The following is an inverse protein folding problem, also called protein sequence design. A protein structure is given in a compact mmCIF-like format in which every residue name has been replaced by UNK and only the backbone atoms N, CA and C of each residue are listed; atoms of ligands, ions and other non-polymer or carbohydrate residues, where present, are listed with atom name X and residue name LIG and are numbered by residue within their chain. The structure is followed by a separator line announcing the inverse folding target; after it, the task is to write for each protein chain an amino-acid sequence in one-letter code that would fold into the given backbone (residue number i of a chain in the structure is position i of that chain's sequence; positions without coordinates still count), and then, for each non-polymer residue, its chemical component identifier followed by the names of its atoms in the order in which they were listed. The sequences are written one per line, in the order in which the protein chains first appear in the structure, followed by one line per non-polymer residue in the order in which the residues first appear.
data_IF_385346916725
#
_entry.id   IF_385346916725
#
_cell.length_a   1.000
_cell.length_b   1.000
_cell.length_c   1.000
_cell.angle_alpha   90.00
_cell.angle_beta   90.00
_cell.angle_gamma   90.00
#
_symmetry.space_group_name_H-M   'P 1'
#
loop_
_entity.id
_entity.type
_entity.pdbx_description
1 polymer ?
2 non-polymer ?
3 non-polymer ?
4 non-polymer ?
5 water ?
#
# COMPACT_ATOMS: atom_id res chain seq x y z
N UNK A 1 4.06 -6.88 -39.64
CA UNK A 1 3.23 -7.65 -38.66
C UNK A 1 1.92 -8.10 -39.31
N UNK A 2 1.39 -9.25 -38.89
CA UNK A 2 0.14 -9.80 -39.42
C UNK A 2 -1.06 -8.89 -39.21
N UNK A 3 -2.18 -9.25 -39.83
CA UNK A 3 -3.40 -8.48 -39.71
C UNK A 3 -4.17 -8.96 -38.47
N UNK A 4 -3.79 -10.14 -37.97
CA UNK A 4 -4.44 -10.75 -36.83
C UNK A 4 -3.44 -11.34 -35.83
N UNK A 5 -3.55 -10.88 -34.58
CA UNK A 5 -2.70 -11.35 -33.49
C UNK A 5 -3.56 -11.71 -32.27
N UNK A 6 -3.33 -12.88 -31.70
CA UNK A 6 -4.06 -13.34 -30.53
C UNK A 6 -3.13 -14.31 -29.78
N UNK A 7 -2.43 -13.79 -28.78
CA UNK A 7 -1.49 -14.59 -28.02
C UNK A 7 -2.07 -15.78 -27.28
N UNK A 8 -3.39 -15.88 -27.26
CA UNK A 8 -4.05 -17.00 -26.61
C UNK A 8 -3.85 -18.21 -27.49
N UNK A 9 -4.06 -18.03 -28.78
CA UNK A 9 -3.89 -19.09 -29.76
C UNK A 9 -2.53 -19.74 -29.52
N UNK A 10 -1.51 -18.91 -29.36
CA UNK A 10 -0.16 -19.38 -29.12
C UNK A 10 0.00 -19.93 -27.71
N UNK A 11 -1.10 -19.98 -26.97
CA UNK A 11 -1.06 -20.48 -25.61
C UNK A 11 -0.10 -19.69 -24.73
N UNK A 12 -0.17 -18.37 -24.83
CA UNK A 12 0.68 -17.47 -24.06
C UNK A 12 -0.12 -16.69 -23.04
N UNK A 13 -1.41 -17.02 -22.93
CA UNK A 13 -2.29 -16.33 -22.00
C UNK A 13 -3.00 -17.29 -21.04
N UNK A 14 -2.91 -16.96 -19.75
CA UNK A 14 -3.54 -17.75 -18.69
C UNK A 14 -4.98 -17.30 -18.54
N UNK A 15 -5.82 -18.11 -17.87
CA UNK A 15 -7.22 -17.74 -17.68
C UNK A 15 -7.41 -16.32 -17.16
N UNK A 16 -8.62 -15.78 -17.36
CA UNK A 16 -8.96 -14.43 -16.91
C UNK A 16 -9.23 -14.43 -15.41
N UNK A 17 -8.54 -13.56 -14.69
CA UNK A 17 -8.70 -13.46 -13.25
C UNK A 17 -9.60 -12.30 -12.83
N UNK A 18 -10.01 -12.34 -11.56
CA UNK A 18 -10.87 -11.35 -10.95
C UNK A 18 -10.08 -10.70 -9.82
N UNK A 19 -9.85 -9.39 -9.93
CA UNK A 19 -9.10 -8.66 -8.92
C UNK A 19 -9.95 -8.37 -7.68
N UNK A 20 -11.25 -8.59 -7.82
CA UNK A 20 -12.17 -8.35 -6.72
C UNK A 20 -12.14 -6.88 -6.35
N UNK A 21 -12.30 -6.61 -5.06
CA UNK A 21 -12.31 -5.22 -4.59
C UNK A 21 -10.92 -4.70 -4.21
N UNK A 22 -10.07 -4.58 -5.22
CA UNK A 22 -8.72 -4.05 -5.04
C UNK A 22 -8.30 -3.21 -6.20
N UNK A 23 -7.45 -2.24 -5.92
CA UNK A 23 -6.94 -1.38 -6.96
C UNK A 23 -5.62 -1.97 -7.40
N UNK A 24 -5.62 -3.28 -7.65
CA UNK A 24 -4.42 -4.00 -8.05
C UNK A 24 -4.37 -4.32 -9.53
N UNK A 25 -5.09 -3.55 -10.33
CA UNK A 25 -5.15 -3.76 -11.77
C UNK A 25 -3.74 -3.72 -12.35
N UNK A 26 -2.98 -2.70 -11.95
CA UNK A 26 -1.62 -2.52 -12.40
C UNK A 26 -0.86 -3.83 -12.22
N UNK A 27 -1.15 -4.52 -11.12
CA UNK A 27 -0.51 -5.80 -10.80
C UNK A 27 -0.93 -6.89 -11.77
N UNK A 28 -2.24 -7.06 -11.90
CA UNK A 28 -2.77 -8.06 -12.81
C UNK A 28 -2.25 -7.83 -14.21
N UNK A 29 -2.25 -6.56 -14.62
CA UNK A 29 -1.77 -6.16 -15.94
C UNK A 29 -0.31 -6.54 -16.18
N UNK A 30 0.54 -6.26 -15.19
CA UNK A 30 1.95 -6.57 -15.30
C UNK A 30 2.17 -8.07 -15.33
N UNK A 31 1.49 -8.75 -14.42
CA UNK A 31 1.65 -10.19 -14.34
C UNK A 31 1.30 -10.89 -15.63
N UNK A 32 0.43 -10.28 -16.42
CA UNK A 32 0.05 -10.89 -17.69
C UNK A 32 1.18 -10.79 -18.71
N UNK A 33 1.80 -9.63 -18.80
CA UNK A 33 2.90 -9.45 -19.73
C UNK A 33 4.06 -10.39 -19.35
N UNK A 34 4.13 -10.75 -18.08
CA UNK A 34 5.19 -11.64 -17.62
C UNK A 34 4.91 -13.10 -17.99
N UNK A 35 3.69 -13.54 -17.73
CA UNK A 35 3.29 -14.92 -18.04
C UNK A 35 3.42 -15.19 -19.53
N UNK A 36 3.26 -14.15 -20.34
CA UNK A 36 3.36 -14.32 -21.76
C UNK A 36 4.79 -14.34 -22.25
N UNK A 37 5.57 -13.35 -21.84
CA UNK A 37 6.94 -13.30 -22.28
C UNK A 37 7.67 -14.58 -21.88
N UNK A 38 7.31 -15.13 -20.72
CA UNK A 38 7.94 -16.36 -20.28
C UNK A 38 7.56 -17.51 -21.20
N UNK A 39 6.32 -17.50 -21.68
CA UNK A 39 5.85 -18.53 -22.58
C UNK A 39 6.57 -18.45 -23.91
N UNK A 40 6.75 -17.22 -24.38
CA UNK A 40 7.42 -16.98 -25.66
C UNK A 40 8.86 -17.47 -25.67
N UNK A 41 9.54 -17.32 -24.54
CA UNK A 41 10.92 -17.72 -24.41
C UNK A 41 11.13 -19.16 -23.97
N UNK A 42 10.41 -19.54 -22.93
CA UNK A 42 10.52 -20.88 -22.39
C UNK A 42 9.69 -21.86 -23.21
N UNK A 43 8.40 -21.59 -23.32
CA UNK A 43 7.53 -22.48 -24.05
C UNK A 43 6.61 -23.10 -23.03
N UNK A 44 6.69 -22.58 -21.82
CA UNK A 44 5.86 -23.05 -20.71
C UNK A 44 5.00 -21.93 -20.17
N UNK A 45 3.69 -22.13 -20.22
CA UNK A 45 2.76 -21.12 -19.73
C UNK A 45 2.57 -21.26 -18.22
N UNK A 46 3.01 -20.25 -17.48
CA UNK A 46 2.91 -20.25 -16.02
C UNK A 46 2.18 -19.02 -15.49
N UNK A 47 1.56 -19.18 -14.32
CA UNK A 47 0.86 -18.07 -13.68
C UNK A 47 1.78 -17.52 -12.61
N UNK A 48 1.87 -16.20 -12.52
CA UNK A 48 2.73 -15.63 -11.51
C UNK A 48 1.95 -14.79 -10.50
N UNK A 49 2.44 -14.78 -9.27
CA UNK A 49 1.81 -14.06 -8.18
C UNK A 49 1.58 -12.55 -8.37
N UNK A 50 0.32 -12.15 -8.50
CA UNK A 50 0.04 -10.71 -8.63
C UNK A 50 0.03 -10.18 -7.21
N UNK A 51 -0.23 -11.07 -6.26
CA UNK A 51 -0.26 -10.74 -4.84
C UNK A 51 1.13 -10.27 -4.43
N UNK A 52 2.14 -10.92 -5.00
CA UNK A 52 3.52 -10.57 -4.70
C UNK A 52 3.75 -9.11 -5.05
N UNK A 53 3.34 -8.71 -6.25
CA UNK A 53 3.53 -7.34 -6.69
C UNK A 53 2.67 -6.39 -5.90
N UNK A 54 1.51 -6.86 -5.49
CA UNK A 54 0.57 -6.05 -4.73
C UNK A 54 1.14 -5.64 -3.40
N UNK A 55 1.76 -6.59 -2.71
CA UNK A 55 2.34 -6.38 -1.39
C UNK A 55 3.72 -5.78 -1.36
N UNK A 56 4.49 -6.08 -2.39
CA UNK A 56 5.87 -5.66 -2.45
C UNK A 56 6.23 -4.41 -3.25
N UNK A 57 5.35 -3.96 -4.13
CA UNK A 57 5.62 -2.76 -4.93
C UNK A 57 5.47 -1.53 -4.07
N UNK A 58 6.59 -1.01 -3.57
CA UNK A 58 6.54 0.17 -2.72
C UNK A 58 6.33 1.49 -3.43
N UNK A 59 6.39 1.48 -4.75
CA UNK A 59 6.16 2.72 -5.47
C UNK A 59 4.69 2.82 -5.85
N UNK A 60 3.99 1.69 -5.69
CA UNK A 60 2.57 1.62 -5.98
C UNK A 60 1.80 1.95 -4.69
N UNK A 61 0.53 1.55 -4.60
CA UNK A 61 -0.24 1.86 -3.41
C UNK A 61 -1.11 0.69 -3.03
N UNK A 62 -0.54 -0.50 -3.14
CA UNK A 62 -1.28 -1.71 -2.79
C UNK A 62 -2.65 -1.81 -3.43
N UNK A 63 -3.70 -1.87 -2.61
CA UNK A 63 -5.03 -1.99 -3.19
C UNK A 63 -5.68 -0.66 -3.41
N UNK A 64 -4.85 0.37 -3.46
CA UNK A 64 -5.35 1.71 -3.68
C UNK A 64 -4.77 2.31 -4.96
N UNK A 65 -4.32 1.43 -5.86
CA UNK A 65 -3.74 1.89 -7.11
C UNK A 65 -2.33 1.41 -7.26
N UNK A 66 -1.69 1.75 -8.38
CA UNK A 66 -0.32 1.34 -8.61
C UNK A 66 0.11 1.58 -10.05
N UNK A 67 1.30 1.12 -10.40
CA UNK A 67 1.81 1.29 -11.75
C UNK A 67 2.38 0.00 -12.30
N UNK A 68 1.97 -0.35 -13.53
CA UNK A 68 2.47 -1.60 -14.13
C UNK A 68 3.98 -1.53 -14.36
N UNK A 69 4.48 -0.36 -14.76
CA UNK A 69 5.92 -0.27 -15.01
C UNK A 69 6.77 -0.53 -13.76
N UNK A 70 6.45 0.08 -12.62
CA UNK A 70 7.25 -0.14 -11.41
C UNK A 70 7.18 -1.60 -10.98
N UNK A 71 6.06 -2.24 -11.26
CA UNK A 71 5.86 -3.63 -10.92
C UNK A 71 6.76 -4.45 -11.83
N UNK A 72 6.83 -4.08 -13.10
CA UNK A 72 7.66 -4.83 -14.01
C UNK A 72 9.13 -4.58 -13.69
N UNK A 73 9.43 -3.40 -13.17
CA UNK A 73 10.78 -3.03 -12.80
C UNK A 73 11.22 -3.92 -11.62
N UNK A 74 10.24 -4.29 -10.78
CA UNK A 74 10.48 -5.12 -9.60
C UNK A 74 10.70 -6.57 -10.03
N UNK A 75 10.22 -6.93 -11.20
CA UNK A 75 10.41 -8.30 -11.66
C UNK A 75 11.70 -8.42 -12.47
N UNK A 76 12.30 -7.29 -12.79
CA UNK A 76 13.56 -7.29 -13.54
C UNK A 76 14.74 -7.14 -12.59
N UNK A 77 14.46 -6.70 -11.35
CA UNK A 77 15.50 -6.51 -10.35
C UNK A 77 15.54 -7.68 -9.36
N UNK A 78 14.46 -8.46 -9.28
CA UNK A 78 14.39 -9.60 -8.37
C UNK A 78 13.77 -10.84 -8.99
N UNK A 79 12.53 -10.72 -9.46
CA UNK A 79 11.85 -11.86 -10.06
C UNK A 79 10.48 -12.02 -9.45
N UNK A 80 9.76 -13.07 -9.83
CA UNK A 80 8.43 -13.27 -9.29
C UNK A 80 8.16 -14.74 -8.97
N UNK A 81 7.21 -14.99 -8.07
CA UNK A 81 6.87 -16.35 -7.68
C UNK A 81 5.65 -16.87 -8.41
N UNK A 82 5.42 -18.17 -8.28
CA UNK A 82 4.26 -18.75 -8.94
C UNK A 82 3.00 -18.25 -8.25
N UNK A 83 1.90 -18.19 -8.99
CA UNK A 83 0.67 -17.70 -8.41
C UNK A 83 0.22 -18.59 -7.28
N UNK A 84 0.33 -19.90 -7.46
CA UNK A 84 -0.11 -20.80 -6.40
C UNK A 84 0.84 -20.73 -5.20
N UNK A 85 2.04 -20.19 -5.41
CA UNK A 85 3.01 -20.06 -4.32
C UNK A 85 2.70 -18.83 -3.48
N UNK A 86 2.04 -17.86 -4.11
CA UNK A 86 1.70 -16.61 -3.45
C UNK A 86 0.29 -16.21 -3.93
N UNK A 87 -0.71 -17.05 -3.63
CA UNK A 87 -2.14 -16.90 -3.98
C UNK A 87 -2.67 -15.50 -3.79
N UNK A 88 -3.58 -15.10 -4.67
CA UNK A 88 -4.18 -13.79 -4.60
C UNK A 88 -5.15 -13.73 -3.43
N UNK A 89 -5.12 -12.62 -2.68
CA UNK A 89 -5.99 -12.48 -1.52
C UNK A 89 -6.92 -11.28 -1.61
N UNK A 90 -6.93 -10.61 -2.76
CA UNK A 90 -7.79 -9.46 -2.93
C UNK A 90 -7.64 -8.42 -1.84
N UNK A 91 -6.46 -8.36 -1.22
CA UNK A 91 -6.17 -7.42 -0.14
C UNK A 91 -4.66 -7.26 -0.09
N UNK A 92 -4.18 -6.14 0.47
CA UNK A 92 -2.73 -5.91 0.56
C UNK A 92 -2.20 -6.24 1.96
N UNK A 93 -1.25 -7.16 2.00
CA UNK A 93 -0.61 -7.58 3.25
C UNK A 93 0.83 -7.05 3.23
N UNK A 94 1.71 -7.63 4.05
CA UNK A 94 3.10 -7.18 4.03
C UNK A 94 3.77 -8.07 3.00
N UNK A 95 4.89 -7.61 2.45
CA UNK A 95 5.56 -8.43 1.46
C UNK A 95 6.11 -9.71 2.05
N UNK A 96 5.59 -10.84 1.58
CA UNK A 96 6.00 -12.14 2.07
C UNK A 96 6.85 -12.86 1.04
N UNK A 97 7.60 -12.07 0.28
CA UNK A 97 8.42 -12.60 -0.79
C UNK A 97 9.65 -13.41 -0.35
N UNK A 98 10.03 -13.30 0.93
CA UNK A 98 11.20 -14.04 1.43
C UNK A 98 10.77 -15.32 2.16
N UNK A 99 9.47 -15.52 2.30
CA UNK A 99 8.94 -16.70 2.97
C UNK A 99 8.55 -17.75 1.94
N UNK A 100 8.99 -17.58 0.70
CA UNK A 100 8.60 -18.52 -0.34
C UNK A 100 9.72 -19.09 -1.20
N UNK A 101 10.96 -18.78 -0.84
CA UNK A 101 12.07 -19.30 -1.60
C UNK A 101 12.38 -18.49 -2.85
N UNK A 102 13.23 -19.04 -3.73
CA UNK A 102 13.61 -18.39 -4.98
C UNK A 102 12.44 -18.04 -5.90
N UNK A 103 12.67 -17.10 -6.80
CA UNK A 103 11.67 -16.63 -7.75
C UNK A 103 11.52 -17.60 -8.92
N UNK A 104 10.28 -18.00 -9.19
CA UNK A 104 10.01 -18.92 -10.28
C UNK A 104 10.61 -18.43 -11.60
N UNK A 105 10.59 -17.10 -11.78
CA UNK A 105 11.11 -16.50 -12.99
C UNK A 105 11.61 -15.08 -12.76
N UNK A 106 12.35 -14.56 -13.73
CA UNK A 106 12.89 -13.22 -13.63
C UNK A 106 13.04 -12.68 -15.01
N UNK A 107 12.98 -11.36 -15.12
CA UNK A 107 13.11 -10.72 -16.40
C UNK A 107 14.42 -9.96 -16.42
N UNK A 108 14.71 -9.34 -17.56
CA UNK A 108 15.96 -8.62 -17.72
C UNK A 108 15.77 -7.11 -17.91
N UNK A 109 14.53 -6.65 -17.88
CA UNK A 109 14.30 -5.23 -18.06
C UNK A 109 12.86 -4.91 -18.39
N UNK A 110 12.58 -3.62 -18.55
CA UNK A 110 11.25 -3.15 -18.87
C UNK A 110 11.34 -2.01 -19.85
N UNK A 111 10.47 -2.00 -20.84
CA UNK A 111 10.50 -0.91 -21.82
C UNK A 111 9.13 -0.31 -22.05
N UNK A 112 9.08 0.98 -22.35
CA UNK A 112 7.82 1.63 -22.60
C UNK A 112 7.61 1.88 -24.10
N UNK A 113 6.57 1.29 -24.71
CA UNK A 113 6.35 1.53 -26.15
C UNK A 113 6.15 3.01 -26.40
N UNK A 114 6.32 3.47 -27.63
CA UNK A 114 6.13 4.90 -27.89
C UNK A 114 4.67 5.26 -27.66
N UNK A 115 4.41 6.16 -26.70
CA UNK A 115 3.05 6.58 -26.35
C UNK A 115 2.38 7.41 -27.45
N UNK A 116 1.06 7.28 -27.55
CA UNK A 116 0.32 8.06 -28.53
C UNK A 116 0.69 7.67 -29.95
N UNK A 117 0.85 6.36 -30.15
CA UNK A 117 1.20 5.85 -31.45
C UNK A 117 0.63 4.45 -31.61
N UNK A 118 -0.48 4.36 -32.34
CA UNK A 118 -1.12 3.09 -32.56
C UNK A 118 -0.21 2.02 -33.18
N UNK A 119 0.57 2.41 -34.18
CA UNK A 119 1.47 1.47 -34.84
C UNK A 119 2.49 0.85 -33.91
N UNK A 120 3.19 1.74 -33.19
CA UNK A 120 4.20 1.35 -32.23
C UNK A 120 3.59 0.33 -31.26
N UNK A 121 2.41 0.64 -30.71
CA UNK A 121 1.74 -0.28 -29.80
C UNK A 121 1.44 -1.60 -30.51
N UNK A 122 0.84 -1.50 -31.68
CA UNK A 122 0.52 -2.70 -32.47
C UNK A 122 1.77 -3.52 -32.74
N UNK A 123 2.86 -2.83 -33.07
CA UNK A 123 4.10 -3.54 -33.33
C UNK A 123 4.49 -4.35 -32.11
N UNK A 124 4.51 -3.71 -30.94
CA UNK A 124 4.87 -4.41 -29.71
C UNK A 124 3.98 -5.60 -29.41
N UNK A 125 2.68 -5.41 -29.53
CA UNK A 125 1.75 -6.50 -29.25
C UNK A 125 2.05 -7.69 -30.13
N UNK A 126 2.41 -7.40 -31.38
CA UNK A 126 2.75 -8.42 -32.35
C UNK A 126 3.92 -9.28 -31.86
N UNK A 127 4.74 -8.70 -30.99
CA UNK A 127 5.89 -9.43 -30.47
C UNK A 127 5.60 -10.12 -29.15
N UNK A 128 4.74 -9.52 -28.34
CA UNK A 128 4.43 -10.07 -27.02
C UNK A 128 3.25 -9.35 -26.39
N UNK A 129 2.58 -10.00 -25.44
CA UNK A 129 1.44 -9.36 -24.77
C UNK A 129 1.98 -8.12 -24.11
N UNK A 130 1.31 -6.99 -24.31
CA UNK A 130 1.75 -5.74 -23.73
C UNK A 130 0.79 -5.17 -22.68
N UNK A 131 1.35 -4.50 -21.69
CA UNK A 131 0.57 -3.88 -20.64
C UNK A 131 0.16 -2.52 -21.14
N UNK A 132 -1.09 -2.16 -20.89
CA UNK A 132 -1.64 -0.88 -21.30
C UNK A 132 -2.68 -0.37 -20.31
N UNK A 133 -2.96 0.93 -20.41
CA UNK A 133 -3.92 1.57 -19.53
C UNK A 133 -5.03 2.28 -20.31
N UNK A 134 -6.18 2.42 -19.67
CA UNK A 134 -7.33 3.08 -20.31
C UNK A 134 -8.31 3.65 -19.27
N UNK A 135 -9.35 4.31 -19.75
CA UNK A 135 -10.37 4.89 -18.88
C UNK A 135 -11.45 3.83 -18.68
N UNK A 136 -11.62 3.37 -17.45
CA UNK A 136 -12.60 2.33 -17.17
C UNK A 136 -13.82 2.84 -16.42
N UNK A 137 -13.64 4.01 -15.82
CA UNK A 137 -14.68 4.69 -15.04
C UNK A 137 -15.72 5.26 -15.99
N UNK A 138 -16.51 4.38 -16.60
CA UNK A 138 -17.52 4.83 -17.53
C UNK A 138 -18.63 3.80 -17.63
N UNK A 139 -19.87 4.26 -17.60
CA UNK A 139 -20.99 3.34 -17.66
C UNK A 139 -20.83 2.42 -18.87
N UNK A 140 -20.41 3.01 -19.99
CA UNK A 140 -20.20 2.29 -21.25
C UNK A 140 -19.15 1.18 -21.17
N UNK A 141 -17.98 1.50 -20.63
CA UNK A 141 -16.91 0.52 -20.48
C UNK A 141 -17.35 -0.51 -19.44
N UNK A 142 -17.89 0.00 -18.35
CA UNK A 142 -18.37 -0.83 -17.25
C UNK A 142 -19.33 -1.92 -17.69
N UNK A 143 -20.36 -1.54 -18.42
CA UNK A 143 -21.39 -2.47 -18.87
C UNK A 143 -21.15 -3.16 -20.21
N UNK A 144 -19.93 -3.08 -20.74
CA UNK A 144 -19.60 -3.71 -22.02
C UNK A 144 -19.89 -5.21 -22.08
N UNK A 145 -20.72 -5.61 -23.05
CA UNK A 145 -21.09 -7.02 -23.18
C UNK A 145 -20.30 -7.77 -24.26
N UNK A 146 -20.04 -7.10 -25.38
CA UNK A 146 -19.30 -7.73 -26.45
C UNK A 146 -19.22 -6.84 -27.66
N UNK A 147 -18.52 -7.29 -28.70
CA UNK A 147 -18.39 -6.49 -29.91
C UNK A 147 -17.30 -5.45 -29.82
N UNK A 148 -16.98 -4.82 -30.94
CA UNK A 148 -15.92 -3.82 -30.91
C UNK A 148 -16.33 -2.55 -30.19
N UNK A 149 -15.72 -2.33 -29.03
CA UNK A 149 -16.00 -1.18 -28.20
C UNK A 149 -15.44 0.12 -28.78
N UNK A 150 -16.33 1.10 -28.95
CA UNK A 150 -15.96 2.40 -29.49
C UNK A 150 -16.16 3.52 -28.45
N UNK A 151 -16.84 3.20 -27.35
CA UNK A 151 -17.10 4.19 -26.33
C UNK A 151 -18.59 4.49 -26.16
N UNK A 152 -18.96 5.72 -25.79
CA UNK A 152 -18.11 6.89 -25.51
C UNK A 152 -17.04 6.59 -24.47
N UNK A 153 -15.90 7.26 -24.64
CA UNK A 153 -14.74 7.11 -23.78
C UNK A 153 -14.00 8.41 -23.59
N UNK A 154 -13.29 8.50 -22.47
CA UNK A 154 -12.49 9.69 -22.19
C UNK A 154 -11.06 9.23 -22.11
N UNK A 155 -10.11 10.16 -22.02
CA UNK A 155 -8.70 9.79 -21.94
C UNK A 155 -8.16 9.93 -20.51
N UNK A 156 -9.06 9.80 -19.55
CA UNK A 156 -8.72 9.90 -18.13
C UNK A 156 -8.38 8.50 -17.63
N UNK A 157 -7.36 7.90 -18.24
CA UNK A 157 -6.93 6.55 -17.91
C UNK A 157 -6.79 6.28 -16.41
N UNK A 158 -7.42 5.21 -15.97
CA UNK A 158 -7.44 4.85 -14.56
C UNK A 158 -7.52 3.34 -14.36
N UNK A 159 -7.15 2.61 -15.40
CA UNK A 159 -7.20 1.16 -15.35
C UNK A 159 -6.10 0.56 -16.22
N UNK A 160 -5.43 -0.44 -15.64
CA UNK A 160 -4.35 -1.14 -16.28
C UNK A 160 -4.75 -2.53 -16.69
N UNK A 161 -4.69 -2.78 -17.99
CA UNK A 161 -5.03 -4.11 -18.49
C UNK A 161 -3.92 -4.62 -19.37
N UNK A 162 -4.18 -5.76 -20.02
CA UNK A 162 -3.19 -6.37 -20.89
C UNK A 162 -3.71 -6.57 -22.30
N UNK A 163 -2.90 -6.11 -23.26
CA UNK A 163 -3.17 -6.20 -24.70
C UNK A 163 -2.54 -7.50 -25.18
N UNK A 164 -3.36 -8.48 -25.52
CA UNK A 164 -2.85 -9.76 -25.96
C UNK A 164 -3.13 -10.05 -27.44
N UNK A 165 -3.30 -8.98 -28.22
CA UNK A 165 -3.58 -9.16 -29.62
C UNK A 165 -4.30 -8.01 -30.26
N UNK A 166 -4.63 -8.19 -31.53
CA UNK A 166 -5.33 -7.16 -32.28
C UNK A 166 -5.87 -7.68 -33.60
N UNK A 167 -6.75 -6.90 -34.20
CA UNK A 167 -7.34 -7.25 -35.47
C UNK A 167 -7.31 -5.99 -36.30
N UNK A 168 -7.86 -6.02 -37.51
CA UNK A 168 -7.87 -4.83 -38.36
C UNK A 168 -8.70 -3.66 -37.84
N UNK A 169 -9.60 -3.91 -36.89
CA UNK A 169 -10.44 -2.84 -36.37
C UNK A 169 -10.38 -2.70 -34.85
N UNK A 170 -9.57 -3.53 -34.21
CA UNK A 170 -9.50 -3.50 -32.76
C UNK A 170 -8.18 -3.97 -32.19
N UNK A 171 -8.16 -4.01 -30.86
CA UNK A 171 -7.03 -4.46 -30.08
C UNK A 171 -7.66 -5.36 -29.03
N UNK A 172 -7.22 -6.61 -29.00
CA UNK A 172 -7.75 -7.57 -28.05
C UNK A 172 -7.11 -7.25 -26.69
N UNK A 173 -7.96 -7.04 -25.69
CA UNK A 173 -7.52 -6.69 -24.35
C UNK A 173 -8.06 -7.62 -23.27
N UNK A 174 -7.18 -8.09 -22.40
CA UNK A 174 -7.56 -8.99 -21.32
C UNK A 174 -7.73 -8.18 -20.06
N UNK A 175 -8.98 -8.10 -19.58
CA UNK A 175 -9.29 -7.35 -18.37
C UNK A 175 -9.14 -8.30 -17.18
N UNK A 176 -9.21 -7.76 -15.97
CA UNK A 176 -9.10 -8.56 -14.77
C UNK A 176 -10.37 -8.50 -13.93
N UNK A 177 -11.51 -8.35 -14.60
CA UNK A 177 -12.79 -8.27 -13.92
C UNK A 177 -13.59 -9.54 -14.02
N UNK A 178 -12.90 -10.68 -13.96
CA UNK A 178 -13.59 -11.95 -14.06
C UNK A 178 -14.09 -12.24 -15.47
N UNK A 179 -14.44 -13.51 -15.70
CA UNK A 179 -14.92 -13.96 -17.01
C UNK A 179 -16.34 -13.54 -17.26
N UNK A 180 -17.00 -12.96 -16.26
CA UNK A 180 -18.37 -12.54 -16.46
C UNK A 180 -18.48 -11.24 -17.24
N UNK A 181 -17.41 -10.46 -17.26
CA UNK A 181 -17.41 -9.19 -17.95
C UNK A 181 -17.02 -9.30 -19.42
N UNK A 182 -17.59 -8.42 -20.24
CA UNK A 182 -17.29 -8.41 -21.66
C UNK A 182 -17.34 -9.76 -22.34
N UNK A 183 -16.40 -9.99 -23.25
CA UNK A 183 -16.35 -11.26 -23.97
C UNK A 183 -15.55 -12.27 -23.17
N UNK A 184 -16.20 -12.91 -22.21
CA UNK A 184 -15.53 -13.89 -21.36
C UNK A 184 -14.31 -13.31 -20.65
N UNK A 185 -14.44 -12.08 -20.20
CA UNK A 185 -13.35 -11.42 -19.50
C UNK A 185 -12.51 -10.54 -20.39
N UNK A 186 -12.77 -10.63 -21.69
CA UNK A 186 -12.05 -9.87 -22.72
C UNK A 186 -12.85 -8.76 -23.37
N UNK A 187 -12.14 -7.80 -23.93
CA UNK A 187 -12.77 -6.71 -24.64
C UNK A 187 -11.94 -6.30 -25.85
N UNK A 188 -12.63 -6.03 -26.96
CA UNK A 188 -11.99 -5.62 -28.19
C UNK A 188 -12.31 -4.16 -28.46
N UNK A 189 -11.37 -3.29 -28.12
CA UNK A 189 -11.59 -1.86 -28.34
C UNK A 189 -11.17 -1.51 -29.76
N UNK A 190 -11.88 -0.56 -30.38
CA UNK A 190 -11.59 -0.17 -31.75
C UNK A 190 -10.30 0.60 -31.90
N UNK A 191 -9.64 0.41 -33.05
CA UNK A 191 -8.38 1.09 -33.34
C UNK A 191 -8.41 1.77 -34.70
N UNK A 192 -7.49 2.69 -34.91
CA UNK A 192 -7.42 3.39 -36.18
C UNK A 192 -8.51 4.42 -36.33
N UNK A 193 -8.56 5.36 -35.40
CA UNK A 193 -9.57 6.41 -35.42
C UNK A 193 -8.92 7.77 -35.67
N UNK A 194 -7.60 7.83 -35.56
CA UNK A 194 -6.91 9.07 -35.79
C UNK A 194 -6.60 9.80 -34.50
N UNK A 195 -7.29 9.42 -33.43
CA UNK A 195 -7.08 10.03 -32.12
C UNK A 195 -5.77 9.54 -31.50
N UNK A 196 -4.87 10.47 -31.20
CA UNK A 196 -3.57 10.11 -30.60
C UNK A 196 -3.76 9.26 -29.34
N UNK A 197 -4.54 9.78 -28.40
CA UNK A 197 -4.85 9.10 -27.15
C UNK A 197 -5.35 7.67 -27.37
N UNK A 198 -6.04 7.46 -28.49
CA UNK A 198 -6.59 6.14 -28.75
C UNK A 198 -7.88 6.00 -27.95
N UNK A 199 -8.85 5.26 -28.47
CA UNK A 199 -10.11 5.06 -27.78
C UNK A 199 -9.89 4.71 -26.29
N UNK A 200 -10.42 5.55 -25.41
CA UNK A 200 -10.30 5.41 -23.95
C UNK A 200 -8.90 5.70 -23.43
N UNK A 201 -8.09 6.39 -24.23
CA UNK A 201 -6.73 6.71 -23.82
C UNK A 201 -5.80 5.50 -23.84
N UNK A 202 -6.20 4.47 -24.58
CA UNK A 202 -5.46 3.22 -24.71
C UNK A 202 -3.99 3.33 -25.16
N UNK A 203 -3.58 4.49 -25.68
CA UNK A 203 -2.19 4.68 -26.15
C UNK A 203 -1.40 5.61 -25.20
N UNK A 204 -1.88 5.79 -23.98
CA UNK A 204 -1.22 6.69 -23.04
C UNK A 204 0.05 6.17 -22.38
N UNK A 205 0.01 4.98 -21.80
CA UNK A 205 1.17 4.44 -21.11
C UNK A 205 1.22 2.93 -21.30
N UNK A 206 2.07 2.49 -22.22
CA UNK A 206 2.20 1.06 -22.52
C UNK A 206 3.57 0.53 -22.20
N UNK A 207 3.61 -0.55 -21.42
CA UNK A 207 4.88 -1.16 -21.06
C UNK A 207 4.89 -2.65 -21.28
N UNK A 208 6.09 -3.19 -21.41
CA UNK A 208 6.25 -4.61 -21.59
C UNK A 208 7.59 -5.07 -21.04
N UNK A 209 7.64 -6.30 -20.55
CA UNK A 209 8.89 -6.83 -20.00
C UNK A 209 9.88 -7.29 -21.08
N UNK A 210 11.18 -7.28 -20.77
CA UNK A 210 12.21 -7.73 -21.70
C UNK A 210 12.95 -8.95 -21.15
N UNK A 211 12.69 -10.13 -21.70
CA UNK A 211 13.36 -11.36 -21.26
C UNK A 211 14.23 -11.93 -22.39
N UNK A 212 15.41 -12.40 -22.04
CA UNK A 212 16.32 -12.97 -23.04
C UNK A 212 16.10 -14.46 -23.20
N UNK B 1 7.99 20.86 33.42
CA UNK B 1 7.23 19.57 33.33
C UNK B 1 7.38 18.76 34.60
N UNK B 2 6.33 18.02 34.99
CA UNK B 2 6.32 17.17 36.18
C UNK B 2 7.30 16.00 36.12
N UNK B 3 7.56 15.41 37.27
CA UNK B 3 8.45 14.27 37.34
C UNK B 3 7.75 13.04 36.76
N UNK B 4 6.43 13.03 36.82
CA UNK B 4 5.63 11.92 36.32
C UNK B 4 4.52 12.37 35.38
N UNK B 5 4.29 11.58 34.34
CA UNK B 5 3.26 11.88 33.35
C UNK B 5 2.67 10.56 32.85
N UNK B 6 1.35 10.46 32.78
CA UNK B 6 0.70 9.25 32.27
C UNK B 6 -0.69 9.64 31.82
N UNK B 7 -0.83 9.95 30.55
CA UNK B 7 -2.13 10.37 30.04
C UNK B 7 -3.30 9.42 30.23
N UNK B 8 -3.03 8.27 30.81
CA UNK B 8 -4.10 7.32 31.06
C UNK B 8 -4.92 7.80 32.26
N UNK B 9 -4.26 8.49 33.18
CA UNK B 9 -4.93 9.02 34.37
C UNK B 9 -5.73 10.26 34.01
N UNK B 10 -5.59 10.66 32.74
CA UNK B 10 -6.29 11.81 32.24
C UNK B 10 -7.35 11.33 31.24
N UNK B 11 -7.54 10.02 31.18
CA UNK B 11 -8.52 9.45 30.25
C UNK B 11 -8.33 9.95 28.83
N UNK B 12 -7.06 10.14 28.45
CA UNK B 12 -6.69 10.62 27.13
C UNK B 12 -6.16 9.50 26.23
N UNK B 13 -6.17 8.28 26.75
CA UNK B 13 -5.68 7.16 25.98
C UNK B 13 -6.75 6.10 25.84
N UNK B 14 -6.82 5.51 24.64
CA UNK B 14 -7.79 4.47 24.32
C UNK B 14 -7.19 3.10 24.59
N UNK B 15 -8.03 2.05 24.65
CA UNK B 15 -7.52 0.70 24.92
C UNK B 15 -6.45 0.24 23.96
N UNK B 16 -5.69 -0.76 24.38
CA UNK B 16 -4.63 -1.29 23.55
C UNK B 16 -5.18 -2.17 22.44
N UNK B 17 -4.82 -1.79 21.22
CA UNK B 17 -5.26 -2.50 20.05
C UNK B 17 -4.13 -3.42 19.62
N UNK B 18 -4.45 -4.27 18.65
CA UNK B 18 -3.47 -5.22 18.15
C UNK B 18 -3.25 -5.02 16.67
N UNK B 19 -2.00 -4.73 16.33
CA UNK B 19 -1.55 -4.50 14.97
C UNK B 19 -1.84 -5.72 14.10
N UNK B 20 -1.64 -6.90 14.66
CA UNK B 20 -1.85 -8.11 13.90
C UNK B 20 -0.62 -8.23 13.03
N UNK B 21 -0.75 -8.93 11.90
CA UNK B 21 0.36 -9.14 10.97
C UNK B 21 0.30 -8.10 9.85
N UNK B 22 0.40 -6.83 10.24
CA UNK B 22 0.38 -5.70 9.32
C UNK B 22 1.40 -4.67 9.66
N UNK B 23 2.07 -4.14 8.65
CA UNK B 23 3.01 -3.08 8.90
C UNK B 23 2.19 -1.81 9.00
N UNK B 24 1.30 -1.77 9.99
CA UNK B 24 0.42 -0.63 10.20
C UNK B 24 0.72 0.08 11.51
N UNK B 25 1.92 -0.11 12.03
CA UNK B 25 2.32 0.51 13.29
C UNK B 25 2.24 2.01 13.14
N UNK B 26 2.74 2.53 12.02
CA UNK B 26 2.74 3.97 11.77
C UNK B 26 1.34 4.55 11.93
N UNK B 27 0.32 3.78 11.53
CA UNK B 27 -1.08 4.18 11.63
C UNK B 27 -1.56 4.17 13.08
N UNK B 28 -1.41 3.03 13.73
CA UNK B 28 -1.79 2.91 15.13
C UNK B 28 -1.12 4.02 15.91
N UNK B 29 0.19 4.16 15.72
CA UNK B 29 0.95 5.22 16.37
C UNK B 29 0.25 6.58 16.19
N UNK B 30 0.08 7.00 14.93
CA UNK B 30 -0.57 8.26 14.62
C UNK B 30 -1.92 8.39 15.31
N UNK B 31 -2.79 7.40 15.13
CA UNK B 31 -4.12 7.45 15.72
C UNK B 31 -4.07 7.70 17.23
N UNK B 32 -3.17 7.04 17.92
CA UNK B 32 -3.06 7.24 19.34
C UNK B 32 -2.84 8.70 19.65
N UNK B 33 -1.93 9.35 18.94
CA UNK B 33 -1.67 10.76 19.22
C UNK B 33 -2.90 11.60 18.87
N UNK B 34 -3.67 11.16 17.88
CA UNK B 34 -4.86 11.87 17.45
C UNK B 34 -5.99 11.71 18.47
N UNK B 35 -6.08 10.54 19.08
CA UNK B 35 -7.11 10.28 20.08
C UNK B 35 -6.78 11.13 21.31
N UNK B 36 -5.49 11.25 21.60
CA UNK B 36 -5.06 12.01 22.75
C UNK B 36 -5.33 13.49 22.58
N UNK B 37 -4.81 14.04 21.50
CA UNK B 37 -4.98 15.45 21.25
C UNK B 37 -6.46 15.87 21.27
N UNK B 38 -7.31 15.08 20.64
CA UNK B 38 -8.73 15.41 20.62
C UNK B 38 -9.33 15.38 22.02
N UNK B 39 -8.93 14.40 22.84
CA UNK B 39 -9.45 14.32 24.20
C UNK B 39 -9.09 15.59 24.94
N UNK B 40 -7.82 15.97 24.85
CA UNK B 40 -7.31 17.16 25.51
C UNK B 40 -8.11 18.40 25.11
N UNK B 41 -8.20 18.62 23.81
CA UNK B 41 -8.92 19.77 23.27
C UNK B 41 -10.42 19.76 23.53
N UNK B 42 -11.11 18.84 22.89
CA UNK B 42 -12.54 18.75 23.04
C UNK B 42 -12.94 18.31 24.44
N UNK B 43 -12.17 17.41 25.02
CA UNK B 43 -12.52 16.91 26.34
C UNK B 43 -13.34 15.66 26.19
N UNK B 44 -13.11 14.94 25.09
CA UNK B 44 -13.83 13.69 24.82
C UNK B 44 -12.90 12.65 24.23
N UNK B 45 -12.95 11.44 24.77
CA UNK B 45 -12.12 10.36 24.28
C UNK B 45 -12.83 9.62 23.16
N UNK B 46 -12.13 9.43 22.05
CA UNK B 46 -12.68 8.75 20.88
C UNK B 46 -11.64 7.88 20.21
N UNK B 47 -12.11 6.84 19.55
CA UNK B 47 -11.23 5.93 18.82
C UNK B 47 -11.37 6.28 17.33
N UNK B 48 -10.24 6.46 16.66
CA UNK B 48 -10.26 6.78 15.24
C UNK B 48 -9.69 5.67 14.38
N UNK B 49 -10.12 5.66 13.12
CA UNK B 49 -9.73 4.65 12.14
C UNK B 49 -8.28 4.58 11.65
N UNK B 50 -7.61 3.48 12.00
CA UNK B 50 -6.24 3.24 11.55
C UNK B 50 -6.31 2.66 10.14
N UNK B 51 -7.40 1.94 9.88
CA UNK B 51 -7.65 1.33 8.57
C UNK B 51 -7.60 2.42 7.51
N UNK B 52 -8.32 3.51 7.78
CA UNK B 52 -8.40 4.66 6.90
C UNK B 52 -7.01 5.17 6.59
N UNK B 53 -6.16 5.30 7.61
CA UNK B 53 -4.80 5.78 7.38
C UNK B 53 -4.08 4.71 6.59
N UNK B 54 -4.38 3.46 6.93
CA UNK B 54 -3.78 2.34 6.27
C UNK B 54 -4.05 2.38 4.78
N UNK B 55 -5.32 2.56 4.43
CA UNK B 55 -5.78 2.60 3.05
C UNK B 55 -5.49 3.89 2.29
N UNK B 56 -5.74 5.00 2.96
CA UNK B 56 -5.60 6.32 2.39
C UNK B 56 -4.21 6.91 2.25
N UNK B 57 -3.34 6.75 3.25
CA UNK B 57 -2.01 7.34 3.17
C UNK B 57 -1.25 6.82 1.97
N UNK B 58 -1.15 7.65 0.94
CA UNK B 58 -0.46 7.22 -0.26
C UNK B 58 1.05 7.27 -0.19
N UNK B 59 1.58 7.84 0.87
CA UNK B 59 3.03 7.89 1.00
C UNK B 59 3.50 6.68 1.79
N UNK B 60 2.57 6.03 2.48
CA UNK B 60 2.88 4.83 3.26
C UNK B 60 2.66 3.62 2.38
N UNK B 61 3.10 2.46 2.86
CA UNK B 61 3.00 1.25 2.08
C UNK B 61 1.96 0.26 2.57
N UNK B 62 0.86 0.80 3.06
CA UNK B 62 -0.21 -0.05 3.57
C UNK B 62 0.33 -0.97 4.64
N UNK B 63 0.13 -2.27 4.47
CA UNK B 63 0.60 -3.19 5.50
C UNK B 63 2.04 -3.61 5.32
N UNK B 64 2.78 -2.79 4.60
CA UNK B 64 4.16 -3.05 4.30
C UNK B 64 5.03 -1.91 4.85
N UNK B 65 4.54 -1.26 5.90
CA UNK B 65 5.27 -0.16 6.51
C UNK B 65 4.65 1.21 6.24
N UNK B 66 5.20 2.25 6.85
CA UNK B 66 4.67 3.58 6.65
C UNK B 66 5.28 4.60 7.58
N UNK B 67 4.84 5.85 7.44
CA UNK B 67 5.36 6.92 8.28
C UNK B 67 4.27 7.58 9.11
N UNK B 68 4.55 7.79 10.40
CA UNK B 68 3.54 8.42 11.24
C UNK B 68 3.29 9.88 10.82
N UNK B 69 4.31 10.59 10.36
CA UNK B 69 4.07 11.98 9.97
C UNK B 69 3.04 12.09 8.84
N UNK B 70 3.32 11.47 7.70
CA UNK B 70 2.41 11.54 6.57
C UNK B 70 0.99 11.15 6.98
N UNK B 71 0.87 10.17 7.86
CA UNK B 71 -0.44 9.75 8.32
C UNK B 71 -1.10 10.90 9.10
N UNK B 72 -0.31 11.65 9.84
CA UNK B 72 -0.85 12.74 10.61
C UNK B 72 -1.10 13.92 9.69
N UNK B 73 -0.31 13.99 8.62
CA UNK B 73 -0.42 15.06 7.63
C UNK B 73 -1.78 14.97 6.92
N UNK B 74 -2.34 13.77 6.87
CA UNK B 74 -3.64 13.54 6.24
C UNK B 74 -4.79 13.97 7.14
N UNK B 75 -4.66 13.68 8.43
CA UNK B 75 -5.71 14.04 9.35
C UNK B 75 -5.77 15.54 9.53
N UNK B 76 -4.66 16.23 9.24
CA UNK B 76 -4.63 17.68 9.39
C UNK B 76 -4.91 18.43 8.09
N UNK B 77 -5.03 17.69 7.00
CA UNK B 77 -5.30 18.27 5.68
C UNK B 77 -6.69 17.90 5.20
N UNK B 78 -7.27 16.87 5.81
CA UNK B 78 -8.61 16.41 5.47
C UNK B 78 -9.37 16.08 6.74
N UNK B 79 -9.06 14.93 7.31
CA UNK B 79 -9.71 14.50 8.54
C UNK B 79 -9.57 13.01 8.75
N UNK B 80 -10.28 12.47 9.72
CA UNK B 80 -10.22 11.05 9.97
C UNK B 80 -11.58 10.58 10.46
N UNK B 81 -11.94 9.34 10.15
CA UNK B 81 -13.22 8.81 10.58
C UNK B 81 -13.11 7.99 11.84
N UNK B 82 -14.23 7.85 12.54
CA UNK B 82 -14.27 7.08 13.77
C UNK B 82 -13.86 5.63 13.53
N UNK B 83 -13.07 5.09 14.44
CA UNK B 83 -12.58 3.73 14.30
C UNK B 83 -13.68 2.72 14.06
N UNK B 84 -14.88 2.98 14.56
CA UNK B 84 -15.93 1.99 14.35
C UNK B 84 -16.86 2.27 13.17
N UNK B 85 -16.46 3.17 12.28
CA UNK B 85 -17.27 3.46 11.10
C UNK B 85 -16.36 3.16 9.92
N UNK B 86 -15.15 2.73 10.28
CA UNK B 86 -14.11 2.36 9.33
C UNK B 86 -13.22 1.43 10.14
N UNK B 87 -13.80 0.29 10.59
CA UNK B 87 -13.16 -0.76 11.40
C UNK B 87 -11.83 -1.27 10.86
N UNK B 88 -11.01 -1.73 11.78
CA UNK B 88 -9.71 -2.25 11.43
C UNK B 88 -9.81 -3.68 10.91
N UNK B 89 -9.31 -3.89 9.69
CA UNK B 89 -9.36 -5.19 9.03
C UNK B 89 -8.04 -5.94 9.05
N UNK B 90 -6.98 -5.31 9.56
CA UNK B 90 -5.70 -5.98 9.61
C UNK B 90 -5.13 -6.28 8.23
N UNK B 91 -5.52 -5.46 7.27
CA UNK B 91 -5.06 -5.61 5.90
C UNK B 91 -5.37 -4.31 5.16
N UNK B 92 -4.66 -4.05 4.06
CA UNK B 92 -4.87 -2.83 3.29
C UNK B 92 -5.77 -3.04 2.09
N UNK B 93 -6.65 -2.08 1.87
CA UNK B 93 -7.58 -2.11 0.75
C UNK B 93 -7.60 -0.71 0.16
N UNK B 94 -8.62 -0.38 -0.65
CA UNK B 94 -8.68 0.96 -1.24
C UNK B 94 -9.34 1.91 -0.25
N UNK B 95 -8.90 3.16 -0.25
CA UNK B 95 -9.49 4.09 0.71
C UNK B 95 -10.97 4.27 0.52
N UNK B 96 -11.70 4.14 1.62
CA UNK B 96 -13.15 4.24 1.61
C UNK B 96 -13.67 5.43 2.38
N UNK B 97 -12.86 6.49 2.47
CA UNK B 97 -13.25 7.68 3.19
C UNK B 97 -14.50 8.35 2.63
N UNK B 98 -14.55 8.50 1.31
CA UNK B 98 -15.70 9.14 0.68
C UNK B 98 -16.99 8.34 0.81
N UNK B 99 -16.92 7.14 1.39
CA UNK B 99 -18.11 6.31 1.58
C UNK B 99 -18.50 6.28 3.06
N UNK B 100 -17.85 7.12 3.86
CA UNK B 100 -18.10 7.14 5.29
C UNK B 100 -18.68 8.45 5.79
N UNK B 101 -19.12 9.29 4.87
CA UNK B 101 -19.68 10.57 5.27
C UNK B 101 -18.62 11.57 5.71
N UNK B 102 -19.02 12.66 6.37
CA UNK B 102 -18.07 13.67 6.82
C UNK B 102 -17.07 13.12 7.84
N UNK B 103 -15.87 13.72 7.85
CA UNK B 103 -14.83 13.30 8.77
C UNK B 103 -15.27 13.42 10.21
N UNK B 104 -14.81 12.49 11.03
CA UNK B 104 -15.14 12.46 12.45
C UNK B 104 -14.39 13.54 13.19
N UNK B 105 -13.24 13.94 12.65
CA UNK B 105 -12.41 14.96 13.28
C UNK B 105 -11.25 15.34 12.39
N UNK B 106 -10.67 16.50 12.69
CA UNK B 106 -9.53 17.00 11.92
C UNK B 106 -8.62 17.76 12.84
N UNK B 107 -7.34 17.82 12.48
CA UNK B 107 -6.35 18.55 13.25
C UNK B 107 -5.92 19.72 12.39
N UNK B 108 -5.08 20.58 12.94
CA UNK B 108 -4.63 21.76 12.21
C UNK B 108 -3.19 21.66 11.69
N UNK B 109 -2.48 20.62 12.07
CA UNK B 109 -1.11 20.49 11.61
C UNK B 109 -0.35 19.37 12.30
N UNK B 110 0.94 19.30 12.01
CA UNK B 110 1.82 18.29 12.59
C UNK B 110 3.23 18.83 12.68
N UNK B 111 3.93 18.46 13.74
CA UNK B 111 5.30 18.90 13.92
C UNK B 111 6.18 17.77 14.49
N UNK B 112 7.47 17.87 14.23
CA UNK B 112 8.42 16.88 14.72
C UNK B 112 9.22 17.42 15.89
N UNK B 113 9.16 16.77 17.04
CA UNK B 113 9.94 17.25 18.19
C UNK B 113 11.40 17.16 17.78
N UNK B 114 12.22 18.10 18.25
CA UNK B 114 13.64 18.09 17.92
C UNK B 114 14.21 16.70 18.19
N UNK B 115 14.73 16.06 17.13
CA UNK B 115 15.30 14.72 17.22
C UNK B 115 16.51 14.58 18.14
N UNK B 116 16.75 13.35 18.58
CA UNK B 116 17.88 13.04 19.42
C UNK B 116 18.01 13.97 20.60
N UNK B 117 16.88 14.22 21.25
CA UNK B 117 16.84 15.12 22.38
C UNK B 117 15.84 14.63 23.42
N UNK B 118 16.33 14.00 24.47
CA UNK B 118 15.47 13.46 25.50
C UNK B 118 14.50 14.49 26.11
N UNK B 119 15.02 15.64 26.53
CA UNK B 119 14.17 16.67 27.11
C UNK B 119 13.10 17.19 26.15
N UNK B 120 13.49 17.36 24.90
CA UNK B 120 12.54 17.83 23.90
C UNK B 120 11.40 16.84 23.80
N UNK B 121 11.71 15.55 23.72
CA UNK B 121 10.67 14.53 23.63
C UNK B 121 9.80 14.54 24.87
N UNK B 122 10.44 14.61 26.04
CA UNK B 122 9.69 14.62 27.29
C UNK B 122 8.80 15.84 27.37
N UNK B 123 9.37 16.99 27.02
CA UNK B 123 8.63 18.24 27.04
C UNK B 123 7.31 18.00 26.32
N UNK B 124 7.39 17.54 25.07
CA UNK B 124 6.20 17.27 24.27
C UNK B 124 5.27 16.26 24.94
N UNK B 125 5.83 15.14 25.43
CA UNK B 125 5.02 14.12 26.08
C UNK B 125 4.14 14.78 27.14
N UNK B 126 4.73 15.70 27.89
CA UNK B 126 4.00 16.41 28.94
C UNK B 126 2.81 17.19 28.36
N UNK B 127 2.94 17.62 27.10
CA UNK B 127 1.86 18.37 26.47
C UNK B 127 0.79 17.47 25.86
N UNK B 128 1.22 16.39 25.23
CA UNK B 128 0.27 15.50 24.58
C UNK B 128 0.94 14.16 24.22
N UNK B 129 0.13 13.12 23.96
CA UNK B 129 0.70 11.82 23.60
C UNK B 129 1.48 12.00 22.29
N UNK B 130 2.71 11.51 22.26
CA UNK B 130 3.54 11.67 21.09
C UNK B 130 3.81 10.38 20.34
N UNK B 131 4.01 10.51 19.03
CA UNK B 131 4.34 9.39 18.16
C UNK B 131 5.84 9.33 18.04
N UNK B 132 6.40 8.19 18.46
CA UNK B 132 7.83 7.94 18.42
C UNK B 132 8.10 6.62 17.73
N UNK B 133 9.37 6.36 17.43
CA UNK B 133 9.76 5.12 16.77
C UNK B 133 10.98 4.49 17.48
N UNK B 134 11.12 3.17 17.37
CA UNK B 134 12.24 2.45 17.99
C UNK B 134 12.58 1.18 17.24
N UNK B 135 13.60 0.47 17.71
CA UNK B 135 14.01 -0.79 17.11
C UNK B 135 13.22 -1.86 17.86
N UNK B 136 12.32 -2.57 17.17
CA UNK B 136 11.55 -3.64 17.83
C UNK B 136 12.02 -5.00 17.33
N UNK B 137 12.93 -4.99 16.35
CA UNK B 137 13.48 -6.19 15.75
C UNK B 137 14.11 -7.12 16.77
N UNK B 138 14.95 -6.55 17.65
CA UNK B 138 15.61 -7.33 18.67
C UNK B 138 14.71 -8.32 19.37
N UNK B 139 15.31 -9.39 19.88
CA UNK B 139 14.58 -10.44 20.57
C UNK B 139 14.15 -10.00 21.96
N UNK B 140 14.98 -9.19 22.61
CA UNK B 140 14.67 -8.71 23.95
C UNK B 140 13.37 -7.92 23.94
N UNK B 141 13.26 -7.02 22.96
CA UNK B 141 12.09 -6.19 22.84
C UNK B 141 10.84 -7.04 22.67
N UNK B 142 10.84 -7.87 21.63
CA UNK B 142 9.71 -8.74 21.34
C UNK B 142 9.29 -9.60 22.53
N UNK B 143 10.27 -10.02 23.32
CA UNK B 143 10.00 -10.84 24.48
C UNK B 143 9.66 -10.05 25.74
N UNK B 144 9.72 -8.72 25.66
CA UNK B 144 9.43 -7.87 26.80
C UNK B 144 8.16 -8.28 27.55
N UNK B 145 8.35 -8.58 28.83
CA UNK B 145 7.25 -9.04 29.68
C UNK B 145 6.79 -7.99 30.69
N UNK B 146 7.74 -7.16 31.13
CA UNK B 146 7.43 -6.14 32.10
C UNK B 146 8.69 -5.48 32.61
N UNK B 147 8.52 -4.55 33.55
CA UNK B 147 9.66 -3.85 34.11
C UNK B 147 10.08 -2.67 33.24
N UNK B 148 11.28 -2.16 33.46
CA UNK B 148 11.76 -1.04 32.67
C UNK B 148 12.80 -1.53 31.66
N UNK B 149 12.37 -1.69 30.41
CA UNK B 149 13.24 -2.18 29.35
C UNK B 149 14.51 -1.32 29.21
N UNK B 150 15.66 -1.98 29.12
CA UNK B 150 16.93 -1.26 29.01
C UNK B 150 17.77 -1.73 27.82
N UNK B 151 17.21 -2.67 27.06
CA UNK B 151 17.92 -3.22 25.92
C UNK B 151 18.29 -4.67 26.21
N UNK B 152 19.29 -5.24 25.54
CA UNK B 152 20.11 -4.60 24.51
C UNK B 152 19.28 -4.14 23.32
N UNK B 153 19.68 -3.01 22.73
CA UNK B 153 18.99 -2.40 21.60
C UNK B 153 19.91 -1.82 20.54
N UNK B 154 19.34 -1.57 19.36
CA UNK B 154 20.10 -0.96 18.27
C UNK B 154 19.33 0.28 17.84
N UNK B 155 19.87 1.05 16.89
CA UNK B 155 19.20 2.27 16.40
C UNK B 155 18.50 1.97 15.09
N UNK B 156 18.29 0.69 14.82
CA UNK B 156 17.62 0.31 13.58
C UNK B 156 16.14 0.41 13.78
N UNK B 157 15.66 1.65 13.83
CA UNK B 157 14.26 1.94 14.02
C UNK B 157 13.41 1.30 12.92
N UNK B 158 12.32 0.67 13.32
CA UNK B 158 11.45 -0.01 12.38
C UNK B 158 10.06 -0.20 12.96
N UNK B 159 9.84 0.35 14.15
CA UNK B 159 8.54 0.25 14.80
C UNK B 159 8.03 1.63 15.22
N UNK B 160 6.76 1.89 14.97
CA UNK B 160 6.19 3.16 15.35
C UNK B 160 5.18 3.01 16.47
N UNK B 161 5.52 3.57 17.62
CA UNK B 161 4.65 3.51 18.78
C UNK B 161 4.25 4.91 19.25
N UNK B 162 3.58 4.96 20.40
CA UNK B 162 3.11 6.19 21.00
C UNK B 162 3.54 6.37 22.47
N UNK B 163 4.21 7.51 22.73
CA UNK B 163 4.69 7.88 24.07
C UNK B 163 3.51 8.55 24.78
N UNK B 164 2.95 7.87 25.78
CA UNK B 164 1.81 8.40 26.52
C UNK B 164 2.18 8.81 27.93
N UNK B 165 3.47 8.91 28.18
CA UNK B 165 3.91 9.29 29.51
C UNK B 165 5.36 9.03 29.77
N UNK B 166 5.74 9.20 31.02
CA UNK B 166 7.10 8.96 31.45
C UNK B 166 7.24 9.08 32.96
N UNK B 167 8.40 8.66 33.44
CA UNK B 167 8.69 8.71 34.86
C UNK B 167 10.10 9.24 34.98
N UNK B 168 10.64 9.35 36.19
CA UNK B 168 12.00 9.86 36.31
C UNK B 168 13.00 8.88 35.75
N UNK B 169 12.61 7.62 35.71
CA UNK B 169 13.49 6.59 35.24
C UNK B 169 13.00 5.84 33.99
N UNK B 170 12.13 6.45 33.21
CA UNK B 170 11.63 5.80 32.00
C UNK B 170 10.73 6.69 31.14
N UNK B 171 10.13 6.07 30.13
CA UNK B 171 9.18 6.75 29.25
C UNK B 171 8.10 5.72 28.89
N UNK B 172 6.90 5.97 29.38
CA UNK B 172 5.75 5.09 29.14
C UNK B 172 5.41 5.10 27.66
N UNK B 173 5.19 3.91 27.09
CA UNK B 173 4.88 3.80 25.67
C UNK B 173 3.74 2.84 25.41
N UNK B 174 2.84 3.22 24.51
CA UNK B 174 1.71 2.37 24.17
C UNK B 174 2.02 1.66 22.86
N UNK B 175 2.21 0.34 22.96
CA UNK B 175 2.51 -0.45 21.77
C UNK B 175 1.20 -0.90 21.17
N UNK B 176 1.28 -1.35 19.93
CA UNK B 176 0.08 -1.84 19.26
C UNK B 176 0.23 -3.33 18.97
N UNK B 177 0.77 -4.08 19.93
CA UNK B 177 0.94 -5.54 19.81
C UNK B 177 -0.02 -6.31 20.69
N UNK B 178 -1.21 -5.75 20.91
CA UNK B 178 -2.16 -6.44 21.76
C UNK B 178 -1.99 -6.14 23.24
N UNK B 179 -3.03 -6.46 24.01
CA UNK B 179 -3.06 -6.23 25.46
C UNK B 179 -2.31 -7.34 26.20
N UNK B 180 -1.90 -8.37 25.46
CA UNK B 180 -1.19 -9.48 26.06
C UNK B 180 0.31 -9.31 26.04
N UNK B 181 0.79 -8.25 25.41
CA UNK B 181 2.24 -8.01 25.34
C UNK B 181 2.73 -7.06 26.41
N UNK B 182 3.95 -7.29 26.88
CA UNK B 182 4.52 -6.46 27.92
C UNK B 182 3.54 -6.19 29.05
N UNK B 183 3.51 -4.95 29.52
CA UNK B 183 2.60 -4.58 30.59
C UNK B 183 1.25 -4.23 30.00
N UNK B 184 0.44 -5.26 29.75
CA UNK B 184 -0.89 -5.07 29.17
C UNK B 184 -0.89 -4.20 27.90
N UNK B 185 0.14 -4.40 27.08
CA UNK B 185 0.24 -3.66 25.85
C UNK B 185 1.16 -2.45 25.92
N UNK B 186 1.64 -2.13 27.13
CA UNK B 186 2.50 -0.98 27.29
C UNK B 186 3.91 -1.38 27.64
N UNK B 187 4.83 -0.44 27.52
CA UNK B 187 6.22 -0.68 27.85
C UNK B 187 6.84 0.59 28.40
N UNK B 188 7.66 0.44 29.45
CA UNK B 188 8.34 1.56 30.08
C UNK B 188 9.81 1.47 29.71
N UNK B 189 10.27 2.33 28.82
CA UNK B 189 11.65 2.28 28.40
C UNK B 189 12.57 3.23 29.17
N UNK B 190 13.72 2.70 29.58
CA UNK B 190 14.73 3.45 30.32
C UNK B 190 15.01 4.77 29.63
N UNK B 191 15.31 5.81 30.41
CA UNK B 191 15.63 7.12 29.85
C UNK B 191 16.76 7.75 30.65
N UNK B 192 17.23 8.90 30.20
CA UNK B 192 18.33 9.56 30.90
C UNK B 192 19.54 8.67 30.86
N UNK B 193 19.78 8.12 29.67
CA UNK B 193 20.91 7.22 29.44
C UNK B 193 22.18 7.96 29.02
N UNK B 194 22.02 9.16 28.47
CA UNK B 194 23.18 9.93 28.04
C UNK B 194 23.39 9.76 26.56
N UNK B 195 22.77 8.73 26.00
CA UNK B 195 22.87 8.46 24.58
C UNK B 195 21.80 9.22 23.80
N UNK B 196 22.25 10.02 22.82
CA UNK B 196 21.34 10.83 22.02
C UNK B 196 20.22 10.00 21.37
N UNK B 197 20.59 8.88 20.76
CA UNK B 197 19.62 7.99 20.11
C UNK B 197 18.52 7.53 21.06
N UNK B 198 18.84 7.46 22.35
CA UNK B 198 17.85 7.00 23.29
C UNK B 198 17.83 5.48 23.16
N UNK B 199 17.41 4.80 24.22
CA UNK B 199 17.36 3.35 24.21
C UNK B 199 16.51 2.88 23.03
N UNK B 200 17.11 2.09 22.14
CA UNK B 200 16.42 1.55 20.95
C UNK B 200 16.13 2.66 19.94
N UNK B 201 16.83 3.79 20.07
CA UNK B 201 16.63 4.90 19.16
C UNK B 201 15.25 5.55 19.29
N UNK B 202 14.75 5.61 20.51
CA UNK B 202 13.45 6.16 20.80
C UNK B 202 13.32 7.66 20.47
N UNK B 203 14.47 8.31 20.26
CA UNK B 203 14.56 9.74 19.97
C UNK B 203 14.87 10.02 18.49
N UNK B 204 14.91 8.98 17.67
CA UNK B 204 15.23 9.13 16.26
C UNK B 204 14.21 9.90 15.43
N UNK B 205 12.92 9.80 15.76
CA UNK B 205 11.89 10.49 14.97
C UNK B 205 10.53 10.50 15.66
N UNK B 206 10.14 11.66 16.18
CA UNK B 206 8.86 11.75 16.88
C UNK B 206 8.00 12.92 16.40
N UNK B 207 6.71 12.67 16.29
CA UNK B 207 5.80 13.71 15.84
C UNK B 207 4.56 13.79 16.72
N UNK B 208 3.76 14.82 16.48
CA UNK B 208 2.52 14.99 17.23
C UNK B 208 1.51 15.89 16.52
N UNK B 209 0.23 15.60 16.71
CA UNK B 209 -0.82 16.40 16.09
C UNK B 209 -0.83 17.80 16.68
N UNK B 210 -1.30 18.77 15.90
CA UNK B 210 -1.43 20.16 16.32
C UNK B 210 -2.90 20.51 16.06
N UNK B 211 -3.65 20.70 17.14
CA UNK B 211 -5.06 21.05 17.05
C UNK B 211 -5.35 22.28 17.91
N UNK B 212 -5.91 23.32 17.29
CA UNK B 212 -6.23 24.56 17.99
C UNK B 212 -7.49 24.41 18.82
X LIG C 1 -11.79 -0.89 -10.62
X LIG C 1 -12.74 -1.81 -9.90
X LIG C 1 -14.08 -2.00 -10.65
X LIG C 1 -14.20 -1.63 -11.81
X LIG C 1 -12.99 -1.32 -8.47
X LIG C 1 -11.78 -1.29 -7.72
X LIG D 1 -15.05 -2.59 -9.95
X LIG D 1 -16.38 -2.87 -10.51
X LIG D 1 -16.30 -3.93 -11.60
X LIG D 1 -15.20 -4.49 -11.76
X LIG D 1 -17.04 -1.59 -11.07
X LIG D 1 -17.63 -0.71 -9.98
X LIG D 1 -18.38 -1.17 -9.12
X LIG D 1 -17.28 0.58 -10.01
X LIG D 1 -17.32 -4.20 -12.27
X LIG E 1 7.96 -3.39 12.66
X LIG E 1 7.79 -4.83 13.01
X LIG E 1 6.44 -5.03 13.69
X LIG E 1 5.89 -4.09 14.25
X LIG E 1 8.93 -5.27 13.94
X LIG E 1 10.18 -5.19 13.27
X LIG F 1 5.92 -6.25 13.66
X LIG F 1 4.63 -6.49 14.26
X LIG F 1 4.35 -7.84 14.91
X LIG F 1 3.28 -8.41 14.69
X LIG G 1 5.29 -8.36 15.70
X LIG G 1 5.11 -9.65 16.38
X LIG G 1 4.38 -9.45 17.71
X LIG G 1 4.87 -9.94 18.74
X LIG G 1 6.46 -10.33 16.63
X LIG G 1 6.74 -11.47 15.67
X LIG G 1 6.98 -11.25 14.48
X LIG G 1 6.71 -12.70 16.18
X LIG G 1 3.32 -8.80 17.70
#
# INVERSE_FOLDING_TARGET
IPEYVDWRQKGAVTPVKNQGSCGSCWAFSAVVTIEGIIKIRTGNLNEYSEQELLDCDRRSYGCNGGYPWSALQLVAQYGIHYRNTYPYEGVQRYCRSREKGPYAAKTDGVRQVQPYNEGALLYSIANQPVSVVLEAAGKDFQLYRGGIFVGPCGNKVDHAVAAVGYGPNYILIKNSWGTGWGENGYIRIKRGTGNSYGVCGLYTSSFYPVKN
IPEYVDWRQKGAVTPVKNQGSCGSCWAFSAVVTIEGIIKIRTGNLNEYSEQELLDCDRRSYGCNGGYPWSALQLVAQYGIHYRNTYPYEGVQRYCRSREKGPYAAKTDGVRQVQPYNEGALLYSIANQPVSVVLEAAGKDFQLYRGGIFVGPCGNKVDHAVAAVGYGPNYILIKNSWGTGWGENGYIRIKRGTGNSYGVCGLYTSSFYPVKN
SER N CA C O CB OG
ASN N CA C O CB CG OD1 ND2 OXT
SER N CA C O CB OG
GLY N CA C O
ASN N CA C O CB CG OD1 ND2 OXT
#
